data_IF_348300901198
#
_entry.id   IF_348300901198
#
_cell.length_a   1.000
_cell.length_b   1.000
_cell.length_c   1.000
_cell.angle_alpha   90.00
_cell.angle_beta   90.00
_cell.angle_gamma   90.00
#
_symmetry.space_group_name_H-M   'P 1'
#
loop_
_entity.id
_entity.type
_entity.pdbx_description
1 polymer ?
#
# COMPACT_ATOMS: atom_id res chain seq x y z
N UNK A 1 -21.06 9.10 11.17
CA UNK A 1 -20.55 8.45 11.84
C UNK A 1 -19.62 7.85 10.67
N UNK A 2 -20.33 6.69 9.80
CA UNK A 2 -20.13 5.81 9.07
C UNK A 2 -18.73 6.91 7.67
N UNK A 3 -19.46 7.94 7.78
CA UNK A 3 -18.78 8.75 6.92
C UNK A 3 -17.67 8.63 6.62
N UNK A 4 -16.93 8.64 7.64
CA UNK A 4 -15.26 8.72 8.07
C UNK A 4 -14.42 8.07 7.83
N UNK A 5 -14.69 6.81 8.09
CA UNK A 5 -14.46 5.32 7.90
C UNK A 5 -14.81 5.19 6.52
N UNK A 6 -15.70 4.90 5.74
CA UNK A 6 -15.75 4.92 4.37
C UNK A 6 -14.80 5.92 3.14
N UNK A 7 -14.39 6.94 3.65
CA UNK A 7 -13.54 7.91 3.34
C UNK A 7 -12.19 7.47 3.62
N UNK A 8 -11.89 6.93 4.62
CA UNK A 8 -10.76 6.22 4.82
C UNK A 8 -10.35 5.05 3.94
N UNK A 9 -11.18 4.25 4.29
CA UNK A 9 -11.32 2.75 3.15
C UNK A 9 -11.26 3.35 1.82
N UNK A 10 -12.37 4.33 1.08
CA UNK A 10 -12.11 4.44 0.06
C UNK A 10 -10.53 4.91 -0.16
N UNK A 11 -9.96 6.03 0.23
CA UNK A 11 -8.48 6.04 -0.10
C UNK A 11 -7.87 5.14 -0.05
N UNK A 12 -7.92 4.19 0.65
CA UNK A 12 -6.71 3.30 1.47
C UNK A 12 -6.97 1.66 -0.24
N UNK A 13 -8.67 1.57 -0.84
CA UNK A 13 -8.31 0.97 -1.75
C UNK A 13 -7.96 1.79 -2.68
N UNK A 14 -8.26 2.68 -3.14
CA UNK A 14 -7.16 3.68 -4.49
C UNK A 14 -5.77 3.54 -4.46
N UNK A 15 -5.39 3.26 -3.01
CA UNK A 15 -3.90 2.95 -2.95
C UNK A 15 -3.45 1.94 -3.77
N UNK A 16 -4.39 1.24 -3.20
CA UNK A 16 -3.71 -0.61 -3.27
C UNK A 16 -4.27 -0.65 -4.76
N UNK A 17 -5.12 -0.34 -5.76
CA UNK A 17 -5.02 -0.14 -7.06
C UNK A 17 -4.18 0.45 -7.70
N UNK A 18 -4.00 1.91 -6.85
CA UNK A 18 -2.87 2.10 -7.98
C UNK A 18 -1.19 1.63 -7.68
N UNK A 19 -1.07 0.84 -6.58
CA UNK A 19 0.20 0.33 -6.62
C UNK A 19 0.11 -1.19 -7.46
N UNK A 20 -0.81 -1.50 -7.45
CA UNK A 20 -1.10 -2.81 -8.43
C UNK A 20 -1.28 -2.64 -9.90
N UNK A 21 -2.00 -0.87 -10.63
CA UNK A 21 -1.49 -0.55 -11.42
C UNK A 21 0.32 -0.23 -11.98
N UNK A 22 1.06 0.19 -11.04
CA UNK A 22 2.35 0.41 -10.63
C UNK A 22 2.94 -1.24 -11.24
N UNK A 23 2.79 -2.47 -10.82
CA UNK A 23 3.28 -3.77 -10.93
C UNK A 23 3.21 -4.19 -12.20
N UNK A 24 1.73 -3.66 -12.92
CA UNK A 24 1.44 -4.16 -13.84
C UNK A 24 1.72 -2.87 -15.30
N UNK A 25 2.31 -2.04 -15.11
CA UNK A 25 3.00 -1.24 -15.64
C UNK A 25 4.26 -1.71 -15.63
N UNK A 26 5.31 -2.03 -14.67
CA UNK A 26 6.44 -2.67 -14.78
C UNK A 26 6.27 -3.89 -15.24
N UNK A 27 5.32 -5.13 -15.10
CA UNK A 27 5.66 -6.16 -15.86
C UNK A 27 5.32 -5.85 -17.01
N UNK A 28 4.91 -4.69 -17.89
CA UNK A 28 4.87 -4.52 -19.34
C UNK A 28 6.27 -3.92 -19.67
N UNK A 29 6.46 -3.14 -18.67
CA UNK A 29 8.11 -2.34 -19.00
C UNK A 29 9.24 -3.65 -19.14
N UNK A 30 9.52 -4.40 -18.06
CA UNK A 30 10.55 -5.13 -18.03
C UNK A 30 10.15 -6.76 -18.71
N UNK A 31 8.86 -6.46 -19.25
CA UNK A 31 8.28 -7.66 -19.73
C UNK A 31 8.20 -9.32 -19.27
N UNK A 32 7.70 -8.76 -17.97
CA UNK A 32 7.75 -9.93 -16.79
C UNK A 32 6.42 -10.55 -16.94
N UNK A 33 6.12 -11.56 -17.71
CA UNK A 33 4.91 -12.57 -17.76
C UNK A 33 4.42 -13.04 -16.95
N UNK A 34 3.07 -12.65 -15.91
CA UNK A 34 2.53 -13.75 -15.40
C UNK A 34 2.55 -15.04 -15.98
N UNK A 35 2.99 -16.62 -14.95
CA UNK A 35 3.14 -16.35 -13.11
C UNK A 35 4.43 -15.84 -12.62
N UNK A 36 5.47 -15.52 -13.48
CA UNK A 36 6.40 -15.00 -12.89
C UNK A 36 6.62 -13.59 -12.25
N UNK A 37 7.26 -13.31 -10.98
CA UNK A 37 7.75 -12.79 -9.59
C UNK A 37 8.68 -12.30 -9.61
N UNK A 38 9.97 -12.89 -10.12
CA UNK A 38 11.03 -12.31 -10.33
C UNK A 38 12.01 -11.80 -11.92
N UNK A 39 12.86 -11.26 -12.06
CA UNK A 39 13.00 -10.92 -13.38
C UNK A 39 14.09 -9.61 -13.13
N UNK A 40 13.33 -8.45 -13.70
CA UNK A 40 14.40 -7.16 -13.49
C UNK A 40 14.60 -6.70 -12.04
N UNK A 41 15.28 -6.44 -11.50
CA UNK A 41 15.43 -5.92 -9.56
C UNK A 41 14.85 -4.58 -9.57
N UNK A 42 14.74 -3.69 -10.39
CA UNK A 42 13.02 -2.63 -10.54
C UNK A 42 12.06 -3.01 -10.62
N UNK A 43 11.72 -4.42 -11.09
CA UNK A 43 10.83 -5.22 -11.17
C UNK A 43 10.29 -5.75 -9.71
N UNK A 44 10.94 -6.41 -8.94
CA UNK A 44 11.21 -7.32 -8.07
C UNK A 44 11.08 -6.38 -6.98
N UNK A 45 11.75 -4.48 -7.02
CA UNK A 45 11.05 -3.66 -5.90
C UNK A 45 9.94 -3.42 -5.63
N UNK A 46 9.32 -3.14 -7.11
CA UNK A 46 7.90 -2.75 -7.19
C UNK A 46 6.97 -3.59 -6.39
N UNK A 47 7.56 -5.03 -7.03
CA UNK A 47 6.22 -5.88 -7.01
C UNK A 47 6.67 -6.43 -5.33
N UNK A 48 7.38 -6.53 -4.73
CA UNK A 48 7.79 -6.67 -3.31
C UNK A 48 7.33 -5.60 -2.42
N UNK A 49 7.32 -4.12 -3.03
CA UNK A 49 6.83 -3.20 -1.98
C UNK A 49 5.18 -3.04 -2.14
N UNK A 50 4.24 -3.62 -3.10
CA UNK A 50 2.98 -3.83 -3.38
C UNK A 50 2.69 -4.91 -3.09
N UNK A 51 3.20 -6.36 -2.27
CA UNK A 51 3.39 -7.14 -1.94
C UNK A 51 3.39 -6.95 -0.20
N UNK A 52 4.20 -6.32 0.52
CA UNK A 52 4.22 -5.90 1.69
C UNK A 52 3.25 -4.87 2.04
N UNK A 53 2.91 -3.66 1.28
CA UNK A 53 1.47 -2.90 1.40
C UNK A 53 0.11 -3.78 1.80
N UNK A 54 0.05 -4.87 1.07
CA UNK A 54 -0.92 -5.85 0.61
C UNK A 54 -0.78 -6.80 1.95
N UNK A 55 0.09 -7.16 2.72
CA UNK A 55 0.50 -8.03 3.67
C UNK A 55 -0.04 -7.49 5.23
N UNK A 56 -0.02 -5.73 5.11
CA UNK A 56 0.03 -5.16 6.14
C UNK A 56 -1.48 -4.57 6.05
N UNK A 57 -2.56 -4.26 4.75
CA UNK A 57 -3.38 -4.18 4.95
C UNK A 57 -4.54 -4.51 5.57
N UNK A 58 -4.46 -5.91 6.24
CA UNK A 58 -5.71 -6.38 7.26
C UNK A 58 -5.41 -6.38 8.58
N UNK A 59 -4.25 -6.15 8.86
CA UNK A 59 -3.92 -5.88 10.52
C UNK A 59 -4.32 -4.19 10.52
N UNK A 60 -4.11 -3.35 9.63
CA UNK A 60 -4.21 -2.21 9.24
C UNK A 60 -5.55 -1.79 9.72
N UNK A 61 -6.53 -2.14 8.82
CA UNK A 61 -8.03 -2.14 8.43
C UNK A 61 -7.87 -2.44 10.37
N UNK A 62 -8.11 -3.69 10.74
CA UNK A 62 -8.26 -4.04 11.99
C UNK A 62 -8.41 -3.43 13.02
N UNK A 63 -6.77 -2.90 13.36
CA UNK A 63 -6.72 -1.51 14.57
C UNK A 63 -7.64 -0.02 14.37
N UNK A 64 -7.72 -0.01 13.11
CA UNK A 64 -8.22 1.31 12.58
C UNK A 64 -9.40 1.63 13.08
N UNK A 65 -10.76 0.27 13.00
CA UNK A 65 -11.76 -0.09 13.72
C UNK A 65 -11.67 -0.34 14.80
N UNK A 66 -10.74 -0.88 15.03
CA UNK A 66 -10.98 -1.19 16.69
C UNK A 66 -10.97 0.32 17.94
N UNK A 67 -9.70 1.01 16.79
CA UNK A 67 -9.83 2.16 17.79
C UNK A 67 -10.22 3.57 17.30
N UNK A 68 -10.90 2.94 16.32
CA UNK A 68 -12.20 4.09 15.88
C UNK A 68 -13.68 3.67 17.07
N UNK A 69 -13.93 2.49 17.16
CA UNK A 69 -15.26 2.44 17.85
C UNK A 69 -14.74 2.29 19.37
N UNK A 70 -13.94 2.09 19.72
CA UNK A 70 -13.35 1.66 21.38
C UNK A 70 -12.77 3.04 21.55
N UNK A 71 -11.93 4.33 20.73
CA UNK A 71 -11.05 5.05 21.95
C UNK A 71 -12.00 6.30 20.81
N UNK A 72 -11.69 6.49 20.10
CA UNK A 72 -11.61 7.75 19.26
C UNK A 72 -11.87 7.91 17.72
N UNK A 73 -12.65 8.42 17.49
CA UNK A 73 -13.27 8.56 16.10
C UNK A 73 -12.01 9.42 15.06
N UNK A 74 -11.80 10.87 15.68
CA UNK A 74 -11.29 11.73 14.54
C UNK A 74 -9.65 11.12 15.19
N UNK A 75 -9.24 11.22 16.18
CA UNK A 75 -7.50 10.41 16.22
C UNK A 75 -7.39 9.39 15.56
N UNK A 76 -8.27 8.38 14.93
CA UNK A 76 -8.13 6.84 14.63
C UNK A 76 -7.99 7.45 13.14
N UNK A 77 -8.94 8.23 12.87
CA UNK A 77 -8.88 8.24 11.19
C UNK A 77 -7.45 9.69 11.30
N UNK A 78 -7.01 10.59 12.06
CA UNK A 78 -5.80 10.90 11.75
C UNK A 78 -4.50 10.09 11.52
N UNK A 79 -4.67 9.22 12.33
CA UNK A 79 -3.62 8.05 12.41
C UNK A 79 -3.42 7.10 11.42
N UNK A 80 -4.69 7.16 10.53
CA UNK A 80 -5.31 6.11 9.29
C UNK A 80 -4.78 7.36 8.60
N UNK A 81 -4.90 8.39 7.98
CA UNK A 81 -4.26 9.39 7.25
C UNK A 81 -3.05 9.53 7.30
N UNK A 82 -1.90 9.42 8.40
CA UNK A 82 -0.60 9.67 8.08
C UNK A 82 -0.25 8.36 8.24
N UNK A 83 -0.45 7.04 8.93
CA UNK A 83 -0.21 5.89 8.10
C UNK A 83 -0.11 5.70 6.42
N UNK A 84 -1.87 5.82 5.86
CA UNK A 84 -1.25 6.20 4.64
C UNK A 84 -0.27 6.85 4.11
N UNK A 85 0.05 7.95 4.18
CA UNK A 85 0.83 8.54 3.93
C UNK A 85 1.93 8.18 3.81
N UNK A 86 2.35 7.59 4.65
CA UNK A 86 4.10 7.12 5.61
C UNK A 86 3.61 5.63 4.67
N UNK A 87 3.10 4.76 3.93
CA UNK A 87 2.98 4.04 3.00
C UNK A 87 2.94 4.36 1.38
N UNK A 88 2.30 5.39 1.14
CA UNK A 88 2.73 5.63 -0.05
C UNK A 88 4.33 6.13 -0.07
N UNK A 89 4.88 7.02 0.65
CA UNK A 89 6.37 7.21 0.82
C UNK A 89 7.39 5.77 0.79
N UNK A 90 6.88 5.12 1.79
CA UNK A 90 7.74 3.99 1.45
C UNK A 90 7.89 3.08 0.25
N UNK A 91 6.37 3.31 -0.54
CA UNK A 91 6.46 2.46 -1.74
C UNK A 91 7.51 2.66 -2.78
N UNK A 92 7.09 4.11 -2.54
CA UNK A 92 7.98 4.81 -3.74
C UNK A 92 9.66 4.78 -3.52
N UNK A 93 10.17 4.75 -1.76
CA UNK A 93 11.08 4.95 -1.32
C UNK A 93 11.81 3.21 -1.86
N UNK A 94 10.96 2.43 -1.74
CA UNK A 94 11.22 1.02 -1.81
C UNK A 94 11.67 0.85 -3.45
N UNK A 95 10.64 1.37 -4.21
CA UNK A 95 10.69 1.24 -5.57
C UNK A 95 11.94 2.09 -6.38
N UNK A 96 12.70 2.95 -5.59
CA UNK A 96 13.95 3.64 -6.24
C UNK A 96 14.89 3.20 -5.63
N UNK A 97 14.78 2.12 -4.28
CA UNK A 97 15.71 2.09 -3.76
C UNK A 97 16.92 1.44 -4.71
N UNK A 98 18.51 2.20 -4.35
CA UNK A 98 19.47 1.12 -4.91
C UNK A 98 19.91 -0.30 -5.05
N UNK A 99 20.15 -1.03 -5.69
CA UNK A 99 20.57 -2.18 -5.47
C UNK A 99 21.77 -1.99 -4.48
N UNK A 100 20.86 -2.71 -3.21
CA UNK A 100 21.91 -3.17 -2.15
C UNK A 100 23.25 -3.94 -3.06
N UNK A 101 24.68 -3.14 -2.77
CA UNK A 101 26.09 -3.78 -3.52
C UNK A 101 25.96 -4.92 -3.00
#
# INVERSE_FOLDING_TARGET
>A
MEDFFFLTNLFFIAKLTYFALQVISARRRYKISPPETTGHPEFERIFRAQVNCSEYFPIFVSLLWVAGIFFHQGAAAAAGLLYLCARLQYFHGYARAPRAR
#
